data_IF_305566032960
#
_entry.id   IF_305566032960
#
_cell.length_a   1.000
_cell.length_b   1.000
_cell.length_c   1.000
_cell.angle_alpha   90.00
_cell.angle_beta   90.00
_cell.angle_gamma   90.00
#
_symmetry.space_group_name_H-M   'P 1'
#
loop_
_entity.id
_entity.type
_entity.pdbx_description
1 polymer ?
#
# COMPACT_ATOMS: atom_id res chain seq x y z
N UNK A 1 -2.26 5.95 11.59
CA UNK A 1 -3.60 5.03 11.52
C UNK A 1 -4.14 6.08 10.88
N UNK A 2 -4.44 7.23 10.71
CA UNK A 2 -5.22 8.47 10.11
C UNK A 2 -5.04 8.09 8.72
N UNK A 3 -3.54 8.24 7.77
CA UNK A 3 -3.46 7.91 6.49
C UNK A 3 -3.66 6.79 5.78
N UNK A 4 -3.57 5.45 6.80
CA UNK A 4 -4.03 4.74 6.10
C UNK A 4 -5.67 4.30 5.77
N UNK A 5 -6.69 4.61 6.98
CA UNK A 5 -7.97 4.60 6.72
C UNK A 5 -8.20 5.28 6.04
N UNK A 6 -7.50 6.74 5.71
CA UNK A 6 -8.08 7.62 4.57
C UNK A 6 -7.36 6.99 3.09
N UNK A 7 -6.61 6.34 2.97
CA UNK A 7 -5.99 5.38 1.73
C UNK A 7 -6.96 4.82 1.61
N UNK A 8 -7.80 3.62 2.52
CA UNK A 8 -8.32 2.53 2.46
C UNK A 8 -10.04 2.99 2.29
N UNK A 9 -10.36 3.95 2.41
CA UNK A 9 -11.52 4.98 2.32
C UNK A 9 -11.31 5.01 0.68
N UNK A 10 -10.47 6.01 0.19
CA UNK A 10 -10.13 6.15 -1.34
C UNK A 10 -10.15 4.75 -2.16
N UNK A 11 -9.55 3.72 -1.83
CA UNK A 11 -9.67 2.28 -2.59
C UNK A 11 -10.80 1.80 -2.32
N UNK A 12 -11.44 1.89 -1.71
CA UNK A 12 -12.76 1.26 -1.61
C UNK A 12 -13.90 2.27 -2.32
N UNK A 13 -13.57 3.64 -2.65
CA UNK A 13 -14.61 4.33 -3.17
C UNK A 13 -14.22 4.24 -5.12
N UNK A 14 -13.08 3.73 -5.16
CA UNK A 14 -12.36 3.41 -6.85
C UNK A 14 -12.93 2.50 -7.21
N UNK A 15 -13.06 1.30 -5.94
CA UNK A 15 -13.23 -0.30 -6.14
C UNK A 15 -14.75 -0.17 -6.56
N UNK A 16 -15.30 0.26 -5.84
CA UNK A 16 -16.76 0.37 -5.69
C UNK A 16 -17.73 0.69 -7.09
N UNK A 17 -16.67 1.55 -7.45
CA UNK A 17 -17.14 2.27 -9.06
C UNK A 17 -17.01 1.19 -10.43
N UNK A 18 -16.39 0.20 -10.34
CA UNK A 18 -15.40 -0.38 -11.33
C UNK A 18 -16.43 -1.97 -10.83
N UNK A 19 -16.90 -2.53 -9.74
CA UNK A 19 -17.26 -3.45 -9.17
C UNK A 19 -18.76 -3.67 -9.64
N UNK A 20 -19.34 -4.98 -10.04
CA UNK A 20 -20.33 -5.13 -10.06
C UNK A 20 -20.66 -6.34 -8.96
N UNK A 21 -22.13 -6.17 -8.19
CA UNK A 21 -22.52 -6.79 -6.96
C UNK A 21 -23.77 -7.26 -6.86
N UNK A 22 -24.01 -8.68 -7.55
CA UNK A 22 -25.27 -8.55 -7.07
C UNK A 22 -26.42 -8.35 -6.07
N UNK A 23 -27.75 -7.78 -6.37
CA UNK A 23 -28.24 -7.20 -5.42
C UNK A 23 -27.85 -5.29 -5.02
N UNK A 24 -26.98 -5.03 -5.54
CA UNK A 24 -26.46 -3.48 -5.41
C UNK A 24 -26.43 -2.75 -6.55
N UNK A 25 -27.59 -1.82 -7.09
CA UNK A 25 -26.39 -0.75 -7.83
C UNK A 25 -25.16 -0.85 -7.81
N UNK A 26 -24.42 -0.52 -8.96
CA UNK A 26 -23.21 -0.12 -9.15
C UNK A 26 -23.03 1.04 -8.39
N UNK A 27 -21.38 1.07 -7.43
CA UNK A 27 -21.25 1.85 -7.00
C UNK A 27 -21.44 2.30 -5.39
N UNK A 28 -23.10 1.43 -5.19
CA UNK A 28 -23.67 1.16 -3.96
C UNK A 28 -23.54 0.21 -2.81
N UNK A 29 -22.70 -0.35 -2.67
CA UNK A 29 -22.15 -1.27 -2.24
C UNK A 29 -21.70 -1.03 -0.24
N UNK A 30 -22.12 -1.16 0.28
CA UNK A 30 -21.76 -1.19 1.49
C UNK A 30 -20.52 -1.89 1.75
N UNK A 31 -19.47 -0.92 2.55
CA UNK A 31 -18.56 -1.91 3.01
C UNK A 31 -18.48 -3.15 4.00
N UNK A 32 -19.24 -3.57 4.64
CA UNK A 32 -19.57 -4.76 5.36
C UNK A 32 -20.10 -5.70 4.23
N UNK A 33 -20.51 -5.58 2.93
CA UNK A 33 -21.15 -6.62 2.24
C UNK A 33 -19.56 -6.58 1.37
N UNK A 34 -19.20 -5.66 1.01
CA UNK A 34 -17.78 -5.89 0.44
C UNK A 34 -16.79 -6.90 1.46
N UNK A 35 -16.58 -6.87 2.24
CA UNK A 35 -15.44 -7.32 2.66
C UNK A 35 -15.92 -9.03 2.99
N UNK A 36 -17.39 -8.79 3.22
CA UNK A 36 -17.71 -10.19 3.29
C UNK A 36 -17.35 -10.95 2.23
N UNK A 37 -17.91 -10.57 0.92
CA UNK A 37 -17.76 -11.06 -0.42
C UNK A 37 -16.04 -11.48 -0.89
N UNK A 38 -15.27 -10.12 -1.19
CA UNK A 38 -14.02 -9.95 -1.18
C UNK A 38 -13.17 -9.82 -0.53
N UNK A 39 -13.17 -9.89 0.85
CA UNK A 39 -12.08 -9.98 2.39
C UNK A 39 -11.58 -8.43 2.05
N UNK A 40 -10.89 -8.02 3.63
CA UNK A 40 -10.47 -6.65 3.61
C UNK A 40 -9.53 -6.71 2.84
N UNK A 41 -8.59 -7.57 2.64
CA UNK A 41 -7.70 -7.55 2.45
C UNK A 41 -7.09 -6.92 0.65
N UNK A 42 -8.09 -6.85 0.04
CA UNK A 42 -9.06 -6.82 -1.20
C UNK A 42 -8.82 -5.10 -1.46
N UNK A 43 -9.23 -4.43 -0.46
CA UNK A 43 -8.51 -3.02 -0.44
C UNK A 43 -7.60 -2.57 0.44
N UNK A 44 -6.74 -3.48 1.30
CA UNK A 44 -5.33 -3.49 1.51
C UNK A 44 -4.60 -3.09 0.31
N UNK A 45 -4.06 -4.23 -0.78
CA UNK A 45 -3.56 -4.06 -1.88
C UNK A 45 -4.02 -3.07 -2.75
N UNK A 46 -4.97 -2.49 -2.82
CA UNK A 46 -5.13 -1.38 -3.70
C UNK A 46 -4.80 0.16 -2.55
N UNK A 47 -4.88 0.12 -1.37
CA UNK A 47 -4.44 0.67 -0.34
C UNK A 47 -3.23 1.17 -0.54
N UNK A 48 -1.94 -0.14 -0.33
CA UNK A 48 -1.11 -0.22 -0.90
C UNK A 48 -0.49 0.26 -2.28
N UNK A 49 -1.38 0.21 -3.36
CA UNK A 49 -0.83 0.52 -4.50
C UNK A 49 -0.89 2.06 -4.83
N UNK A 50 -1.68 2.59 -3.74
CA UNK A 50 -2.34 4.24 -3.87
C UNK A 50 -0.96 4.63 -2.77
N UNK A 51 -0.83 4.16 -1.46
CA UNK A 51 0.15 4.53 -0.86
C UNK A 51 1.66 4.17 -0.68
N UNK A 52 2.44 3.46 -1.57
CA UNK A 52 3.25 2.74 -1.20
C UNK A 52 4.51 3.47 -1.95
N UNK A 53 3.64 4.09 -3.28
CA UNK A 53 5.00 5.18 -3.84
C UNK A 53 5.20 6.37 -3.35
N UNK A 54 3.84 7.21 -2.70
CA UNK A 54 4.57 8.30 -1.62
C UNK A 54 5.06 7.86 -0.74
N UNK A 55 4.77 6.97 -0.30
CA UNK A 55 5.70 5.99 1.11
C UNK A 55 7.12 6.17 0.67
N UNK A 56 7.42 5.43 -0.46
CA UNK A 56 8.34 4.92 -0.85
C UNK A 56 9.13 6.16 -1.38
N UNK A 57 8.85 7.30 -2.02
CA UNK A 57 9.41 8.26 -2.68
C UNK A 57 9.98 9.40 -1.47
N UNK A 58 9.26 9.12 -0.16
CA UNK A 58 9.59 9.96 0.98
C UNK A 58 10.61 9.11 1.43
N UNK A 59 10.83 8.15 2.23
CA UNK A 59 11.54 7.52 2.48
C UNK A 59 13.07 7.50 2.15
N UNK A 60 12.83 7.26 0.52
CA UNK A 60 14.05 7.11 -0.56
C UNK A 60 14.72 8.74 0.07
N UNK A 61 13.99 9.83 0.12
CA UNK A 61 14.64 11.40 -0.28
C UNK A 61 14.72 11.73 1.07
N UNK A 62 13.83 11.23 2.23
CA UNK A 62 14.64 11.00 3.36
C UNK A 62 16.08 10.15 3.88
N UNK A 63 16.76 9.25 3.03
CA UNK A 63 17.48 8.46 3.74
C UNK A 63 18.69 8.90 2.30
N UNK A 64 18.37 9.12 1.72
CA UNK A 64 19.11 10.07 0.11
C UNK A 64 19.58 9.20 -0.40
N UNK A 65 19.15 7.43 -0.49
CA UNK A 65 19.36 6.38 -1.11
C UNK A 65 18.66 6.85 -2.36
N UNK A 66 19.67 5.78 -3.73
CA UNK A 66 19.58 5.96 -4.70
C UNK A 66 19.12 4.04 -5.56
N UNK A 67 18.05 3.73 -4.97
CA UNK A 67 17.63 2.66 -5.15
C UNK A 67 17.66 2.01 -7.07
N UNK A 68 18.48 1.12 -7.30
CA UNK A 68 18.81 0.92 -8.16
C UNK A 68 17.58 -0.50 -8.70
N UNK A 69 17.31 -1.36 -8.15
CA UNK A 69 16.02 -2.04 -8.44
C UNK A 69 14.53 -1.89 -7.78
N UNK A 70 13.73 -2.79 -7.78
CA UNK A 70 12.16 -2.38 -7.73
C UNK A 70 12.05 -3.04 -6.43
N UNK A 71 11.64 -2.13 -5.29
CA UNK A 71 11.30 -2.99 -4.10
C UNK A 71 10.55 -4.57 -3.63
N UNK A 72 11.46 -5.55 -3.03
CA UNK A 72 10.26 -6.57 -2.75
C UNK A 72 9.88 -6.13 -1.44
N UNK A 73 8.56 -6.14 -1.64
CA UNK A 73 7.11 -5.60 -0.54
C UNK A 73 6.99 -6.98 0.49
N UNK A 74 7.49 -7.37 1.30
CA UNK A 74 6.82 -8.41 2.34
C UNK A 74 6.16 -7.36 3.33
N UNK A 75 4.87 -8.17 3.35
CA UNK A 75 3.59 -7.95 4.49
C UNK A 75 3.54 -8.55 5.56
N UNK A 76 4.27 -8.33 6.39
CA UNK A 76 4.37 -8.66 7.89
C UNK A 76 3.18 -8.68 8.69
N UNK A 77 2.42 -7.52 9.03
CA UNK A 77 1.28 -7.48 9.39
C UNK A 77 0.26 -6.38 9.01
N UNK A 78 -0.64 -6.82 8.53
CA UNK A 78 -2.34 -6.10 7.83
C UNK A 78 -3.46 -5.90 8.46
N UNK A 79 -3.24 -5.71 10.16
CA UNK A 79 -4.92 -5.64 10.57
C UNK A 79 -5.35 -4.59 10.41
N UNK A 80 -6.76 -4.05 10.44
CA UNK A 80 -7.62 -3.33 9.92
C UNK A 80 -7.31 -1.91 11.66
N UNK A 81 -7.27 -2.60 12.78
CA UNK A 81 -6.91 -1.67 13.73
C UNK A 81 -5.47 -1.56 14.52
N UNK A 82 -4.17 -1.96 13.66
CA UNK A 82 -3.12 -2.02 13.68
C UNK A 82 -2.38 -1.16 13.12
N UNK A 83 -1.21 -0.53 13.04
CA UNK A 83 -0.40 -0.14 12.48
C UNK A 83 0.33 -1.51 10.98
N UNK A 84 -0.28 -1.05 9.96
CA UNK A 84 0.36 -1.91 8.87
C UNK A 84 1.84 -1.80 9.09
N UNK A 85 2.84 -3.25 9.01
CA UNK A 85 3.91 -2.97 9.25
C UNK A 85 4.14 -3.72 7.91
N UNK A 86 5.05 -3.09 7.01
CA UNK A 86 5.16 -3.51 5.76
C UNK A 86 6.75 -3.39 5.94
N UNK A 87 7.75 -4.48 4.90
CA UNK A 87 9.06 -4.73 5.06
C UNK A 87 9.06 -4.27 3.75
N UNK A 88 9.94 -3.24 3.27
CA UNK A 88 10.26 -3.43 1.52
C UNK A 88 11.63 -3.33 1.66
N UNK A 89 12.54 -4.83 1.40
CA UNK A 89 13.62 -4.56 0.45
C UNK A 89 13.67 -4.08 -0.57
N UNK A 90 15.41 -3.64 -0.25
CA UNK A 90 15.39 -3.39 -1.54
C UNK A 90 17.44 -2.60 -2.01
N UNK A 91 17.52 -2.53 -3.27
CA UNK A 91 18.87 -2.97 -3.26
C UNK A 91 19.79 -1.51 -3.52
N UNK A 92 20.39 -1.24 -2.51
CA UNK A 92 21.20 0.25 -2.79
C UNK A 92 22.49 0.18 -3.56
N UNK A 93 22.42 1.11 -4.60
CA UNK A 93 24.10 1.19 -4.60
C UNK A 93 24.96 1.32 -3.50
N UNK A 94 26.66 0.72 -3.24
CA UNK A 94 26.89 0.78 -2.27
C UNK A 94 27.73 2.17 -2.29
N UNK A 95 27.41 2.98 -1.16
CA UNK A 95 28.70 4.03 -0.82
C UNK A 95 30.06 3.76 -1.55
N UNK A 96 30.48 4.61 -2.29
CA UNK A 96 32.24 4.02 -2.88
C UNK A 96 32.72 5.17 -1.53
N UNK A 97 32.97 4.15 -0.63
CA UNK A 97 34.04 5.07 0.38
C UNK A 97 35.26 4.55 -0.89
N UNK A 98 35.89 5.60 -1.51
CA UNK A 98 37.19 5.64 -2.33
C UNK A 98 38.48 5.40 -1.15
N UNK A 99 38.73 4.52 -0.85
CA UNK A 99 39.68 3.78 0.15
C UNK A 99 40.72 4.99 -0.51
N UNK A 100 41.36 5.13 0.28
CA UNK A 100 42.71 6.61 0.07
C UNK A 100 43.76 5.44 -0.15
N UNK A 101 44.20 5.40 -1.54
CA UNK A 101 45.73 5.34 -1.81
C UNK A 101 45.69 4.89 -3.32
#
# INVERSE_FOLDING_TARGET
>A
PEKIKEGLNSAFNRVKKSLNVPGFRKGKVPRQIFNEMYGEEALYQEALNDLLPEAYSNAVKEADINPVDQPQIDVESMESDAAWVLTAKVTVEPEVELGQY
#
